data_IF_713803571835
#
_entry.id   IF_713803571835
#
_cell.length_a   1.000
_cell.length_b   1.000
_cell.length_c   1.000
_cell.angle_alpha   90.00
_cell.angle_beta   90.00
_cell.angle_gamma   90.00
#
_symmetry.space_group_name_H-M   'P 1'
#
loop_
_entity.id
_entity.type
_entity.pdbx_description
1 polymer ?
#
# COMPACT_ATOMS: atom_id res chain seq x y z
N UNK A 1 17.57 -4.29 -19.83
CA UNK A 1 18.01 -2.93 -19.84
C UNK A 1 16.80 -2.24 -20.78
N UNK A 2 16.27 -1.33 -20.14
CA UNK A 2 15.67 -0.02 -20.84
C UNK A 2 16.47 1.28 -20.90
N UNK A 3 16.39 1.62 -22.25
CA UNK A 3 16.71 2.98 -22.32
C UNK A 3 15.99 4.06 -22.49
N UNK A 4 16.00 5.04 -21.75
CA UNK A 4 14.72 6.09 -21.61
C UNK A 4 15.45 7.32 -22.50
N UNK A 5 14.57 8.34 -22.54
CA UNK A 5 14.18 9.61 -23.31
C UNK A 5 15.40 10.74 -22.16
N UNK A 6 15.64 12.11 -22.76
CA UNK A 6 15.91 12.65 -21.53
C UNK A 6 14.79 13.36 -20.93
N UNK A 7 13.68 13.37 -21.12
CA UNK A 7 12.65 13.98 -20.41
C UNK A 7 12.36 12.65 -19.10
N UNK A 8 12.08 11.91 -19.69
CA UNK A 8 11.97 10.77 -18.64
C UNK A 8 13.67 10.31 -17.67
N UNK A 9 14.68 10.20 -18.10
CA UNK A 9 15.67 10.64 -17.61
C UNK A 9 15.94 12.25 -16.15
N UNK A 10 15.48 13.22 -16.82
CA UNK A 10 15.36 14.18 -16.18
C UNK A 10 14.35 14.19 -14.91
N UNK A 11 12.98 13.23 -15.19
CA UNK A 11 12.04 13.43 -14.38
C UNK A 11 12.52 11.88 -13.60
N UNK A 12 13.07 11.03 -13.67
CA UNK A 12 13.76 10.02 -12.47
C UNK A 12 14.81 10.64 -11.70
N UNK A 13 15.51 11.11 -12.02
CA UNK A 13 16.41 11.84 -11.43
C UNK A 13 16.27 13.21 -10.29
N UNK A 14 14.86 13.23 -10.75
CA UNK A 14 14.15 14.82 -10.12
C UNK A 14 13.14 13.71 -8.99
N UNK A 15 13.36 12.43 -8.97
CA UNK A 15 12.81 11.68 -7.99
C UNK A 15 11.47 10.67 -8.32
N UNK A 16 10.68 10.88 -9.67
CA UNK A 16 9.43 10.46 -10.02
C UNK A 16 9.90 8.91 -10.18
N UNK A 17 9.18 7.95 -9.97
CA UNK A 17 9.24 6.69 -10.18
C UNK A 17 8.83 5.65 -11.32
N UNK A 18 8.17 6.52 -11.97
CA UNK A 18 7.72 5.36 -13.08
C UNK A 18 8.17 5.75 -14.46
N UNK A 19 8.37 5.02 -15.18
CA UNK A 19 8.80 5.35 -16.83
C UNK A 19 7.83 4.82 -17.72
N UNK A 20 7.15 5.86 -18.10
CA UNK A 20 6.24 5.26 -19.28
C UNK A 20 6.80 5.12 -20.60
N UNK A 21 5.46 4.28 -21.21
CA UNK A 21 5.83 3.25 -22.97
C UNK A 21 6.35 4.23 -23.54
N UNK A 22 5.79 5.46 -23.89
CA UNK A 22 6.45 6.75 -24.83
C UNK A 22 8.17 7.35 -24.27
N UNK A 23 8.23 7.00 -23.14
CA UNK A 23 9.73 7.44 -23.03
C UNK A 23 10.70 6.33 -23.42
N UNK A 24 10.43 5.28 -23.08
CA UNK A 24 11.20 3.92 -24.19
C UNK A 24 11.87 4.32 -24.81
N UNK A 25 13.11 4.41 -25.42
CA UNK A 25 13.83 4.75 -26.50
C UNK A 25 14.35 2.89 -27.40
N UNK A 26 14.62 2.63 -26.33
CA UNK A 26 15.26 1.22 -26.96
C UNK A 26 14.86 0.11 -25.30
N UNK A 27 14.05 -0.78 -25.68
CA UNK A 27 13.93 -2.04 -25.23
C UNK A 27 14.57 -3.21 -25.28
N UNK A 28 14.77 -4.18 -24.57
CA UNK A 28 15.49 -5.88 -25.10
C UNK A 28 14.63 -6.25 -26.08
N UNK A 29 15.53 -7.03 -26.78
CA UNK A 29 15.32 -8.09 -28.31
C UNK A 29 14.02 -8.86 -28.02
N UNK A 30 14.21 -9.44 -26.72
CA UNK A 30 12.95 -10.35 -25.85
C UNK A 30 12.45 -9.03 -25.00
N UNK A 31 11.41 -9.21 -25.05
CA UNK A 31 10.47 -8.61 -23.74
C UNK A 31 10.59 -9.86 -22.31
N UNK A 32 11.16 -9.34 -21.51
CA UNK A 32 11.16 -9.95 -20.22
C UNK A 32 10.00 -10.37 -19.78
N UNK A 33 9.63 -11.29 -18.87
CA UNK A 33 8.33 -11.73 -17.95
C UNK A 33 8.06 -10.39 -17.58
N UNK A 34 6.62 -10.72 -17.49
CA UNK A 34 5.49 -9.80 -16.41
C UNK A 34 6.01 -9.59 -15.32
N UNK A 35 6.28 -8.44 -14.70
CA UNK A 35 6.78 -8.57 -13.44
C UNK A 35 7.91 -8.69 -13.01
N UNK A 36 8.73 -9.00 -13.25
CA UNK A 36 10.03 -8.81 -13.18
C UNK A 36 11.02 -7.84 -12.84
N UNK A 37 12.04 -7.57 -12.61
CA UNK A 37 12.99 -6.50 -12.28
C UNK A 37 13.45 -5.88 -13.49
N UNK A 38 13.98 -5.22 -14.01
CA UNK A 38 14.55 -4.43 -14.80
C UNK A 38 15.40 -3.24 -15.01
N UNK A 39 16.22 -3.39 -15.45
CA UNK A 39 16.74 -1.57 -15.25
C UNK A 39 16.72 -0.85 -16.44
N UNK A 40 16.67 0.55 -15.80
CA UNK A 40 16.54 1.56 -16.42
C UNK A 40 17.74 2.44 -16.54
N UNK A 41 18.09 2.68 -18.02
CA UNK A 41 19.11 3.72 -18.09
C UNK A 41 18.71 5.13 -19.17
N UNK A 42 20.07 5.52 -18.40
CA UNK A 42 19.80 7.23 -19.38
C UNK A 42 20.24 6.53 -21.12
N UNK A 43 19.67 7.68 -22.14
CA UNK A 43 20.29 7.32 -23.67
C UNK A 43 21.61 7.16 -23.50
N UNK A 44 22.62 7.98 -22.63
CA UNK A 44 23.76 7.34 -22.62
C UNK A 44 24.79 6.65 -21.67
N UNK A 45 23.27 5.74 -21.28
CA UNK A 45 23.91 4.25 -20.85
C UNK A 45 24.16 4.65 -18.78
N UNK A 46 23.91 5.61 -18.47
CA UNK A 46 23.71 6.20 -17.26
C UNK A 46 22.43 5.50 -16.31
N UNK A 47 23.07 4.67 -15.29
CA UNK A 47 22.26 3.83 -14.43
C UNK A 47 21.24 5.05 -13.70
N UNK A 48 20.02 4.79 -13.62
CA UNK A 48 19.06 5.21 -13.37
C UNK A 48 18.12 4.77 -12.23
N UNK A 49 17.94 3.63 -12.31
CA UNK A 49 17.72 2.83 -11.42
C UNK A 49 16.91 1.19 -11.40
N UNK A 50 16.71 0.77 -10.91
CA UNK A 50 16.01 -0.47 -11.04
C UNK A 50 14.00 -0.73 -10.39
N UNK A 51 13.63 -1.32 -11.04
CA UNK A 51 12.16 -1.40 -10.96
C UNK A 51 11.47 -2.96 -11.87
N UNK A 52 9.99 -3.22 -11.56
CA UNK A 52 9.30 -3.81 -11.78
C UNK A 52 8.61 -3.27 -13.45
N UNK A 53 8.94 -4.16 -14.17
CA UNK A 53 8.16 -4.54 -15.39
C UNK A 53 6.74 -5.00 -15.16
N UNK A 54 6.00 -3.75 -16.18
CA UNK A 54 4.68 -4.49 -16.78
C UNK A 54 4.27 -4.32 -17.83
N UNK A 55 3.95 -5.08 -18.46
CA UNK A 55 3.91 -5.58 -20.23
C UNK A 55 2.07 -5.00 -20.16
N UNK A 56 0.97 -4.99 -19.34
CA UNK A 56 -0.20 -4.32 -20.22
C UNK A 56 -0.17 -2.90 -18.96
N UNK A 57 0.53 -2.41 -18.83
CA UNK A 57 0.39 -1.07 -18.28
C UNK A 57 0.78 0.21 -18.57
N UNK A 58 0.23 1.63 -18.40
CA UNK A 58 0.96 2.25 -19.38
C UNK A 58 2.55 2.95 -18.85
N UNK A 59 2.85 2.44 -17.66
CA UNK A 59 3.87 2.44 -16.57
C UNK A 59 4.74 1.32 -16.69
N UNK A 60 5.37 1.44 -17.72
CA UNK A 60 6.03 0.46 -18.45
C UNK A 60 7.09 -0.67 -16.89
N UNK A 61 7.83 0.47 -16.37
CA UNK A 61 8.35 0.40 -15.42
C UNK A 61 8.26 1.39 -14.19
N UNK A 62 8.15 0.86 -12.90
CA UNK A 62 8.37 1.00 -11.73
C UNK A 62 9.37 0.88 -10.58
N UNK A 63 10.41 2.21 -10.23
CA UNK A 63 11.58 1.98 -9.97
C UNK A 63 11.22 1.84 -8.57
N UNK A 64 11.73 1.07 -7.58
CA UNK A 64 11.55 1.15 -5.99
C UNK A 64 13.44 0.78 -5.56
N UNK A 65 14.29 1.16 -7.13
CA UNK A 65 16.03 1.44 -6.33
C UNK A 65 16.31 2.23 -7.47
N UNK A 66 17.31 3.20 -6.89
CA UNK A 66 18.11 4.06 -7.78
C UNK A 66 19.34 3.80 -7.13
N UNK A 67 19.90 2.80 -6.19
CA UNK A 67 21.52 2.46 -5.85
C UNK A 67 21.46 0.62 -6.79
N UNK A 68 22.51 1.26 -7.76
CA UNK A 68 23.49 0.04 -8.60
C UNK A 68 23.56 -1.34 -7.62
N UNK A 69 23.91 -1.35 -6.74
CA UNK A 69 24.38 -2.23 -5.92
C UNK A 69 23.42 -2.93 -5.31
N UNK A 70 22.08 -2.58 -4.94
CA UNK A 70 21.14 -3.39 -4.50
C UNK A 70 20.45 -4.80 -4.98
N UNK A 71 20.83 -5.84 -4.22
CA UNK A 71 20.38 -7.13 -4.53
C UNK A 71 19.07 -7.34 -3.51
N UNK A 72 17.79 -7.38 -4.94
CA UNK A 72 16.84 -7.40 -4.52
C UNK A 72 16.38 -8.73 -3.76
N UNK A 73 16.71 -9.46 -2.45
CA UNK A 73 16.29 -10.22 -2.28
C UNK A 73 15.78 -10.39 -0.86
N UNK A 74 15.30 -11.44 -0.17
CA UNK A 74 14.52 -11.42 1.28
C UNK A 74 15.28 -10.20 2.48
N UNK A 75 16.41 -10.24 2.34
CA UNK A 75 17.32 -8.92 3.70
C UNK A 75 16.84 -7.76 3.13
N UNK A 76 16.52 -7.69 1.64
CA UNK A 76 16.29 -5.83 0.93
C UNK A 76 15.00 -5.24 1.40
N UNK A 77 14.04 -6.86 1.25
CA UNK A 77 12.52 -6.55 1.49
C UNK A 77 12.42 -6.77 2.80
N UNK A 78 13.08 -7.05 3.34
CA UNK A 78 12.94 -6.91 5.11
C UNK A 78 13.05 -5.29 5.30
N UNK A 79 14.41 -5.18 5.33
CA UNK A 79 15.06 -3.56 5.32
C UNK A 79 14.43 -2.74 4.53
N UNK A 80 13.26 -2.76 3.77
CA UNK A 80 12.41 -1.67 3.39
C UNK A 80 10.95 -1.95 4.12
N UNK A 81 10.75 -3.06 4.39
CA UNK A 81 9.30 -2.73 5.88
C UNK A 81 9.36 -2.28 6.77
N UNK A 82 11.33 -2.27 7.44
CA UNK A 82 11.52 -2.34 8.55
C UNK A 82 11.13 -0.15 8.77
N UNK A 83 12.15 -0.02 6.97
CA UNK A 83 11.82 1.45 7.27
C UNK A 83 10.68 2.22 6.79
N UNK A 84 9.57 1.30 6.65
CA UNK A 84 7.93 2.10 5.99
C UNK A 84 7.40 2.07 7.73
N UNK A 85 7.92 1.25 8.43
CA UNK A 85 7.61 0.88 9.85
C UNK A 85 8.59 2.00 10.78
N UNK A 86 9.37 2.04 10.66
CA UNK A 86 10.20 3.05 11.46
C UNK A 86 9.60 4.21 11.50
N UNK A 87 9.61 4.84 10.59
CA UNK A 87 9.09 5.80 9.52
C UNK A 87 7.42 6.33 10.24
N UNK A 88 6.62 5.49 10.01
CA UNK A 88 5.11 5.96 11.11
C UNK A 88 5.55 5.72 12.67
N UNK A 89 6.57 5.13 12.86
CA UNK A 89 6.98 5.21 14.43
C UNK A 89 7.33 6.32 14.62
N UNK A 90 8.27 7.02 13.70
CA UNK A 90 8.43 8.62 14.17
C UNK A 90 7.72 9.33 13.87
N UNK A 91 6.45 9.40 12.85
CA UNK A 91 5.88 10.75 12.63
C UNK A 91 4.79 10.20 12.96
N UNK A 92 4.37 9.86 14.08
CA UNK A 92 2.30 9.40 14.40
C UNK A 92 2.77 9.73 16.00
N UNK A 93 1.94 9.75 16.80
CA UNK A 93 1.79 9.35 18.04
C UNK A 93 1.64 7.76 18.56
N UNK A 94 2.32 7.37 19.56
CA UNK A 94 2.19 5.82 19.88
C UNK A 94 0.48 5.16 19.74
N UNK A 95 -0.38 5.86 20.14
CA UNK A 95 -1.50 5.60 20.21
C UNK A 95 -2.27 5.43 18.71
N UNK A 96 -1.65 6.16 18.00
CA UNK A 96 -2.23 6.49 16.21
C UNK A 96 -2.12 5.25 15.57
N UNK A 97 -0.74 4.02 16.08
CA UNK A 97 -0.25 2.95 15.34
C UNK A 97 -1.42 1.67 15.55
N UNK A 98 -2.42 2.05 16.32
CA UNK A 98 -3.38 0.94 16.47
C UNK A 98 -4.15 0.84 15.48
N UNK A 99 -4.10 2.03 14.50
CA UNK A 99 -4.88 2.18 12.74
C UNK A 99 -3.99 2.96 12.59
N UNK A 100 -3.34 2.56 11.01
CA UNK A 100 -2.90 3.28 10.49
C UNK A 100 -2.41 2.49 9.00
N UNK A 101 -1.88 3.55 8.34
CA UNK A 101 -1.28 2.94 7.29
C UNK A 101 0.43 2.85 7.39
N UNK A 102 0.35 1.97 6.94
CA UNK A 102 1.57 1.18 7.45
C UNK A 102 2.83 1.39 6.32
N UNK A 103 1.84 1.10 4.77
CA UNK A 103 2.64 1.31 2.81
C UNK A 103 1.62 1.96 2.52
N UNK A 104 2.02 2.78 1.30
CA UNK A 104 1.30 4.06 0.69
C UNK A 104 1.90 3.57 -0.52
N UNK A 105 2.32 2.66 -1.87
CA UNK A 105 2.68 2.31 -2.62
C UNK A 105 4.06 3.29 -3.02
N UNK A 106 4.19 3.95 -4.41
CA UNK A 106 5.29 4.60 -4.41
C UNK A 106 6.15 5.46 -3.42
N UNK A 107 4.90 6.39 -2.81
CA UNK A 107 5.90 7.05 -1.52
C UNK A 107 6.75 6.32 0.12
N UNK A 108 6.64 4.94 -0.56
CA UNK A 108 7.31 4.01 0.63
C UNK A 108 8.00 3.16 -0.47
N UNK A 109 8.25 3.68 -1.71
CA UNK A 109 8.89 2.82 -2.49
C UNK A 109 8.48 1.17 -2.51
N UNK A 110 7.04 1.01 -2.28
CA UNK A 110 6.55 -0.39 -2.65
C UNK A 110 5.42 0.51 -3.94
N UNK A 111 5.71 0.20 -4.98
CA UNK A 111 4.43 0.92 -6.23
C UNK A 111 3.51 -0.04 -6.74
N UNK A 112 2.37 0.01 -6.24
CA UNK A 112 1.37 -0.35 -6.16
C UNK A 112 0.78 -1.18 -5.09
N UNK A 113 1.72 -1.38 -3.70
CA UNK A 113 1.33 -1.99 -2.54
C UNK A 113 0.51 -0.76 -1.60
N UNK A 114 -0.38 -0.68 -1.32
CA UNK A 114 -1.31 -0.40 0.53
C UNK A 114 -1.57 -1.54 1.27
N UNK A 115 -0.97 -1.03 2.47
CA UNK A 115 -1.40 -1.92 4.18
C UNK A 115 -1.71 -0.87 4.90
N UNK A 116 -2.72 -1.10 5.34
CA UNK A 116 -3.54 -0.69 5.89
C UNK A 116 -3.36 -1.57 7.45
N UNK A 117 -3.29 -1.45 8.27
CA UNK A 117 -3.11 -1.87 9.98
C UNK A 117 -4.75 -1.21 10.44
N UNK A 118 -5.40 -2.05 10.76
CA UNK A 118 -6.37 -2.08 11.77
C UNK A 118 -6.05 -2.69 13.42
N UNK A 119 -5.54 -2.47 14.35
CA UNK A 119 -5.37 -3.30 15.63
C UNK A 119 -4.55 -4.62 15.14
N UNK A 120 -5.40 -5.54 14.91
CA UNK A 120 -4.57 -7.11 14.88
C UNK A 120 -4.90 -7.44 13.63
N UNK A 121 -5.20 -6.56 12.70
CA UNK A 121 -5.32 -6.83 10.95
C UNK A 121 -5.10 -6.39 10.24
N UNK A 122 -4.46 -6.78 8.83
CA UNK A 122 -4.02 -5.80 8.13
C UNK A 122 -4.58 -5.79 6.84
N UNK A 123 -5.20 -4.94 6.19
CA UNK A 123 -6.06 -5.06 5.12
C UNK A 123 -4.67 -4.82 3.60
N UNK A 124 -4.57 -5.07 2.87
CA UNK A 124 -3.76 -5.32 1.70
C UNK A 124 -4.89 -4.85 0.87
N UNK A 125 -3.84 -4.14 -0.21
CA UNK A 125 -4.14 -4.19 -1.62
C UNK A 125 -2.90 -3.69 -2.54
N UNK A 126 -2.95 -5.19 -3.44
CA UNK A 126 -1.99 -5.50 -4.59
C UNK A 126 -1.95 -4.71 -5.85
N UNK A 127 -1.69 -3.39 -6.10
CA UNK A 127 -2.60 -2.93 -7.50
C UNK A 127 -1.18 -3.10 -8.75
N UNK A 128 -0.05 -3.90 -8.15
CA UNK A 128 0.93 -4.03 -9.46
C UNK A 128 1.34 -5.66 -9.65
N UNK A 129 1.66 -5.70 -10.94
CA UNK A 129 2.32 -7.25 -11.08
C UNK A 129 3.40 -7.63 -9.99
N UNK A 130 4.37 -6.31 -10.24
CA UNK A 130 5.63 -6.77 -9.51
C UNK A 130 5.62 -6.78 -7.72
N UNK A 131 4.03 -6.30 -7.69
CA UNK A 131 3.95 -6.92 -5.86
C UNK A 131 3.37 -8.15 -5.37
N UNK A 132 2.89 -7.81 -7.07
CA UNK A 132 2.01 -9.21 -6.74
C UNK A 132 2.65 -10.55 -6.74
N UNK A 133 4.16 -10.44 -7.36
CA UNK A 133 4.78 -11.67 -7.78
C UNK A 133 5.99 -11.74 -6.65
N UNK A 134 5.87 -10.62 -5.27
CA UNK A 134 6.55 -10.98 -4.50
C UNK A 134 6.05 -10.65 -2.86
N UNK A 135 4.71 -10.97 -3.15
CA UNK A 135 3.84 -10.61 -1.51
C UNK A 135 4.15 -12.04 -0.77
N UNK A 136 4.74 -12.94 -1.48
CA UNK A 136 4.78 -14.37 -0.22
C UNK A 136 6.00 -13.54 0.01
N UNK A 137 6.97 -13.02 -0.10
CA UNK A 137 8.05 -12.79 0.79
C UNK A 137 7.79 -11.62 1.36
N UNK A 138 6.73 -10.68 0.85
CA UNK A 138 6.63 -9.35 1.73
C UNK A 138 5.57 -9.47 3.13
N UNK A 139 4.25 -10.38 2.59
CA UNK A 139 3.53 -10.26 3.57
C UNK A 139 3.83 -11.41 4.80
N UNK A 140 3.99 -12.39 4.68
CA UNK A 140 4.51 -12.72 5.96
C UNK A 140 5.94 -12.34 7.14
N UNK A 141 6.47 -11.93 6.19
CA UNK A 141 7.47 -10.33 6.94
C UNK A 141 7.28 -9.27 7.50
N UNK A 142 6.21 -9.24 6.77
CA UNK A 142 5.68 -7.38 7.27
C UNK A 142 4.68 -7.92 8.87
N UNK A 143 3.83 -9.23 8.78
CA UNK A 143 3.38 -9.88 9.85
C UNK A 143 4.37 -9.84 10.78
N UNK A 144 5.01 -10.89 10.59
CA UNK A 144 6.33 -10.99 11.58
C UNK A 144 6.87 -9.75 12.63
N UNK A 145 7.56 -9.04 11.24
CA UNK A 145 7.98 -7.67 11.98
C UNK A 145 7.20 -6.71 12.77
N UNK A 146 5.85 -6.69 12.77
CA UNK A 146 5.02 -5.94 13.61
C UNK A 146 4.72 -6.97 15.01
N UNK A 147 4.70 -8.22 14.73
CA UNK A 147 4.65 -9.13 16.32
C UNK A 147 6.03 -8.67 17.00
N UNK A 148 7.05 -8.98 15.97
CA UNK A 148 8.50 -8.51 17.03
C UNK A 148 8.10 -7.55 17.65
N UNK A 149 7.37 -6.36 17.18
CA UNK A 149 7.30 -4.70 17.73
C UNK A 149 5.94 -5.19 18.79
N UNK A 150 5.47 -6.25 19.23
CA UNK A 150 4.15 -6.01 19.92
C UNK A 150 3.05 -5.80 19.71
N UNK A 151 2.91 -5.86 18.24
CA UNK A 151 1.29 -5.62 17.69
C UNK A 151 0.66 -7.39 17.24
N UNK A 152 -0.24 -7.47 17.65
CA UNK A 152 -0.63 -8.89 17.73
C UNK A 152 -1.27 -8.99 16.49
N UNK A 153 -0.79 -9.23 14.98
CA UNK A 153 -1.46 -9.21 13.44
C UNK A 153 -1.97 -11.02 13.95
N UNK A 154 -3.11 -11.39 13.33
CA UNK A 154 -3.68 -12.23 13.41
C UNK A 154 -3.95 -13.09 12.03
N UNK A 155 -4.12 -12.07 11.18
CA UNK A 155 -4.51 -12.45 9.44
C UNK A 155 -4.10 -10.84 8.94
N UNK A 156 -4.31 -11.25 7.62
CA UNK A 156 -4.14 -10.39 6.11
C UNK A 156 -4.90 -10.74 5.43
N UNK A 157 -5.82 -9.86 5.29
CA UNK A 157 -7.22 -9.67 4.12
C UNK A 157 -6.68 -8.66 2.97
N UNK A 158 -6.52 -9.76 2.05
CA UNK A 158 -6.69 -8.86 0.29
C UNK A 158 -7.52 -8.17 -0.17
N UNK A 159 -7.68 -6.97 -0.15
CA UNK A 159 -8.90 -6.22 -0.96
C UNK A 159 -8.40 -5.76 -2.15
N UNK A 160 -8.23 -7.40 -2.83
CA UNK A 160 -8.00 -6.92 -4.34
C UNK A 160 -8.74 -6.88 -5.29
N UNK A 161 -10.20 -6.59 -4.64
CA UNK A 161 -11.65 -6.36 -5.14
C UNK A 161 -11.54 -4.72 -6.04
N UNK A 162 -10.96 -4.34 -7.02
CA UNK A 162 -10.77 -3.36 -7.36
C UNK A 162 -9.83 -3.30 -9.02
N UNK A 163 -10.71 -2.59 -9.25
CA UNK A 163 -10.65 -2.58 -11.12
C UNK A 163 -9.38 -2.41 -11.94
N UNK A 164 -9.02 -1.33 -11.24
CA UNK A 164 -7.08 -1.11 -11.37
C UNK A 164 -6.48 -2.07 -11.76
N UNK A 165 -6.53 -3.43 -10.59
CA UNK A 165 -5.67 -4.85 -11.36
C UNK A 165 -5.75 -5.12 -12.30
N UNK A 166 -6.89 -4.72 -13.25
CA UNK A 166 -7.05 -5.35 -14.73
C UNK A 166 -6.34 -4.52 -15.83
N UNK A 167 -6.18 -3.32 -15.74
CA UNK A 167 -5.24 -2.61 -16.24
C UNK A 167 -3.78 -2.98 -15.90
N UNK A 168 -3.73 -4.00 -15.04
CA UNK A 168 -2.09 -4.44 -14.94
C UNK A 168 -2.24 -6.08 -15.43
N UNK A 169 -3.48 -6.39 -15.66
CA UNK A 169 -3.17 -7.60 -16.15
C UNK A 169 -3.58 -8.51 -14.97
N UNK A 170 -4.79 -8.25 -13.67
CA UNK A 170 -4.29 -9.18 -12.97
C UNK A 170 -5.86 -9.16 -12.37
N UNK A 171 -6.24 -10.69 -11.69
CA UNK A 171 -7.68 -10.79 -11.48
C UNK A 171 -8.03 -9.98 -10.41
N UNK A 172 -9.01 -9.43 -10.21
CA UNK A 172 -9.76 -9.21 -9.08
C UNK A 172 -10.00 -10.04 -7.97
N UNK A 173 -9.81 -9.64 -6.68
CA UNK A 173 -10.07 -10.87 -5.83
C UNK A 173 -10.25 -10.21 -4.42
N UNK A 174 -11.15 -10.81 -3.25
CA UNK A 174 -11.04 -10.82 -2.16
C UNK A 174 -10.64 -11.88 -1.18
N UNK A 175 -10.16 -11.94 0.14
CA UNK A 175 -9.70 -13.01 1.10
C UNK A 175 -8.53 -12.99 1.57
N UNK A 176 -8.48 -14.05 2.61
CA UNK A 176 -7.57 -13.57 3.62
C UNK A 176 -6.34 -14.42 3.04
N UNK A 177 -5.04 -13.79 3.01
CA UNK A 177 -3.89 -14.25 2.94
C UNK A 177 -3.46 -15.86 3.48
N UNK A 178 -3.49 -16.55 2.57
CA UNK A 178 -2.92 -17.74 3.58
C UNK A 178 -1.09 -17.35 4.83
N UNK A 179 -1.39 -16.87 5.67
CA UNK A 179 -0.15 -17.21 6.79
C UNK A 179 0.44 -18.35 6.34
N UNK A 180 1.29 -18.82 6.66
CA UNK A 180 2.26 -19.81 6.49
C UNK A 180 1.95 -21.00 7.81
N UNK A 181 1.77 -22.18 8.13
CA UNK A 181 1.03 -22.71 9.52
C UNK A 181 0.19 -22.05 9.95
N UNK A 182 -0.41 -20.73 9.65
CA UNK A 182 -1.93 -20.27 10.54
C UNK A 182 -3.12 -20.82 9.81
N UNK A 183 -3.87 -20.76 10.70
CA UNK A 183 -5.43 -20.86 9.95
C UNK A 183 -6.02 -19.42 10.15
N UNK A 184 -6.82 -19.34 8.93
CA UNK A 184 -7.78 -17.68 8.67
C UNK A 184 -8.59 -17.80 9.74
N UNK A 185 -8.52 -16.15 9.92
CA UNK A 185 -9.05 -15.71 11.25
C UNK A 185 -10.48 -15.85 10.79
N UNK A 186 -11.78 -16.12 12.07
CA UNK A 186 -13.25 -16.82 11.96
C UNK A 186 -13.67 -15.21 11.57
N UNK A 187 -12.97 -13.96 12.12
CA UNK A 187 -13.67 -13.07 11.62
C UNK A 187 -12.68 -11.83 11.01
N UNK A 188 -13.76 -11.02 10.22
CA UNK A 188 -12.41 -9.99 9.81
C UNK A 188 -13.23 -8.87 10.61
N UNK A 189 -13.38 -8.73 11.38
CA UNK A 189 -14.08 -7.40 12.23
C UNK A 189 -13.26 -7.27 13.45
N UNK A 190 -12.59 -6.02 13.81
CA UNK A 190 -11.86 -5.79 14.97
C UNK A 190 -11.96 -4.63 15.31
N UNK A 191 -11.80 -4.00 16.09
CA UNK A 191 -11.74 -2.94 17.51
C UNK A 191 -10.62 -1.81 17.25
N UNK A 192 -10.88 -1.20 16.41
CA UNK A 192 -9.89 -0.42 16.55
C UNK A 192 -9.99 1.50 17.49
N UNK A 193 -8.96 1.32 18.69
CA UNK A 193 -9.40 3.28 18.76
C UNK A 193 -8.47 3.98 18.36
N UNK A 194 -9.46 5.23 17.81
CA UNK A 194 -9.09 6.83 17.06
C UNK A 194 -9.78 7.15 18.08
N UNK A 195 -8.81 8.98 18.61
CA UNK A 195 -9.30 10.15 18.86
C UNK A 195 -9.78 9.46 20.40
N UNK A 196 -9.22 8.58 20.83
CA UNK A 196 -10.29 8.12 22.17
C UNK A 196 -11.37 7.80 21.86
N UNK A 197 -12.05 7.09 20.55
CA UNK A 197 -13.34 6.62 20.64
C UNK A 197 -13.40 5.14 19.82
N UNK A 198 -13.86 4.15 19.98
CA UNK A 198 -13.75 2.50 19.67
C UNK A 198 -14.39 2.59 18.44
N UNK A 199 -13.93 2.37 17.33
CA UNK A 199 -14.92 1.83 16.23
C UNK A 199 -14.38 0.04 15.87
N UNK A 200 -15.91 -0.50 15.69
CA UNK A 200 -16.08 -1.56 15.19
C UNK A 200 -15.42 -1.71 13.59
N UNK A 201 -14.59 -2.07 13.03
CA UNK A 201 -14.20 -2.30 11.71
C UNK A 201 -14.00 -3.55 11.07
N UNK A 202 -15.01 -3.57 10.04
CA UNK A 202 -14.99 -4.69 9.20
C UNK A 202 -13.96 -4.59 7.69
N UNK A 203 -13.25 -5.35 8.07
CA UNK A 203 -12.08 -4.80 7.03
C UNK A 203 -12.68 -5.84 5.30
N UNK A 204 -13.68 -7.00 5.70
CA UNK A 204 -13.73 -7.09 4.43
C UNK A 204 -15.06 -6.37 3.72
N UNK A 205 -15.70 -5.84 4.32
CA UNK A 205 -17.22 -5.27 3.84
C UNK A 205 -16.81 -4.00 3.62
N UNK A 206 -16.02 -3.25 4.96
CA UNK A 206 -15.67 -2.08 4.89
C UNK A 206 -15.24 -0.97 3.91
N UNK A 207 -15.67 0.31 3.36
CA UNK A 207 -14.97 1.00 2.30
C UNK A 207 -14.03 0.70 2.09
N UNK A 208 -12.92 1.22 1.15
CA UNK A 208 -11.65 1.41 1.24
C UNK A 208 -10.99 -0.10 1.52
N UNK A 209 -10.44 -0.24 2.33
CA UNK A 209 -9.38 -1.04 3.45
C UNK A 209 -10.27 -1.84 4.36
N UNK A 210 -11.48 -0.84 4.56
CA UNK A 210 -11.98 -1.27 6.15
C UNK A 210 -12.59 -0.43 6.44
N UNK A 211 -11.64 1.28 6.39
CA UNK A 211 -12.32 2.19 7.44
C UNK A 211 -11.39 3.69 6.74
N UNK A 212 -11.62 4.87 6.89
CA UNK A 212 -11.22 5.77 6.73
C UNK A 212 -10.45 6.75 7.26
N UNK A 213 -8.91 5.63 7.01
CA UNK A 213 -7.99 6.18 8.37
C UNK A 213 -7.29 7.83 7.91
N UNK A 214 -7.12 7.95 6.75
CA UNK A 214 -7.39 9.68 5.88
C UNK A 214 -7.81 10.43 6.71
N UNK A 215 -9.19 10.58 7.48
CA UNK A 215 -9.85 11.42 8.18
C UNK A 215 -9.72 11.31 9.62
N UNK A 216 -8.49 10.61 9.88
CA UNK A 216 -8.57 11.03 11.69
C UNK A 216 -8.47 12.05 11.99
N UNK A 217 -7.72 13.01 11.32
CA UNK A 217 -7.47 14.49 11.82
C UNK A 217 -8.58 15.28 11.64
N UNK A 218 -9.58 15.65 10.66
CA UNK A 218 -10.46 15.98 10.63
C UNK A 218 -11.83 15.35 10.87
N UNK A 219 -11.78 14.17 12.28
CA UNK A 219 -12.76 13.93 12.98
C UNK A 219 -12.38 14.51 14.24
N UNK A 220 -10.78 14.13 14.85
CA UNK A 220 -10.53 15.35 15.94
C UNK A 220 -10.53 16.57 16.13
N UNK A 221 -10.70 17.78 14.84
CA UNK A 221 -10.91 18.73 14.29
C UNK A 221 -12.44 19.09 14.81
N UNK A 222 -13.69 18.12 13.95
CA UNK A 222 -15.00 18.44 14.21
C UNK A 222 -15.31 18.04 15.79
N UNK A 223 -14.48 17.32 16.13
CA UNK A 223 -14.72 16.71 17.61
C UNK A 223 -14.57 18.30 18.54
N UNK A 224 -13.64 18.95 18.72
CA UNK A 224 -13.35 19.87 19.33
C UNK A 224 -14.27 20.93 18.72
N UNK A 225 -14.80 21.16 17.78
CA UNK A 225 -15.59 22.20 16.78
C UNK A 225 -16.91 21.96 17.44
N UNK A 226 -17.27 20.69 17.90
CA UNK A 226 -18.38 20.33 18.30
C UNK A 226 -19.00 20.06 19.82
N UNK A 227 -17.60 20.93 20.38
CA UNK A 227 -17.97 20.64 21.99
C UNK A 227 -19.10 21.75 22.50
N UNK A 228 -20.00 21.61 23.11
CA UNK A 228 -20.96 21.92 23.30
C UNK A 228 -21.96 22.67 22.36
N UNK A 229 -21.89 22.18 21.38
CA UNK A 229 -22.89 22.61 20.49
C UNK A 229 -24.18 21.52 19.29
N UNK A 230 -24.91 21.31 19.06
CA UNK A 230 -25.55 20.94 18.11
C UNK A 230 -25.12 20.43 17.00
N UNK A 231 -24.75 19.08 16.34
CA UNK A 231 -24.26 19.14 15.46
C UNK A 231 -24.79 18.44 13.88
N UNK A 232 -25.19 18.65 13.15
CA UNK A 232 -25.98 18.32 11.95
C UNK A 232 -25.22 17.40 11.15
N UNK A 233 -25.05 16.48 11.04
CA UNK A 233 -24.35 15.56 9.65
C UNK A 233 -24.75 15.63 8.82
N UNK A 234 -24.88 16.09 7.16
CA UNK A 234 -25.56 16.17 6.14
C UNK A 234 -24.62 14.96 5.10
N UNK A 235 -24.51 13.84 5.83
CA UNK A 235 -23.95 13.13 4.53
C UNK A 235 -24.29 12.74 3.29
N UNK A 236 -24.11 12.91 2.04
CA UNK A 236 -24.22 13.22 0.70
C UNK A 236 -24.29 11.39 0.34
N UNK A 237 -23.49 10.25 1.16
CA UNK A 237 -23.62 9.27 0.51
C UNK A 237 -24.61 8.01 1.00
N UNK A 238 -25.45 8.74 2.15
CA UNK A 238 -26.44 7.54 2.59
C UNK A 238 -27.47 8.37 2.88
N UNK A 239 -28.22 8.92 1.63
CA UNK A 239 -29.10 9.39 1.60
C UNK A 239 -30.83 8.45 1.79
N UNK A 240 -30.31 7.11 1.80
CA UNK A 240 -31.36 5.78 1.80
C UNK A 240 -32.01 5.79 2.98
N UNK A 241 -30.76 5.90 4.20
CA UNK A 241 -30.69 5.36 5.50
C UNK A 241 -30.75 6.68 6.20
N UNK A 242 -32.04 6.87 7.25
CA UNK A 242 -32.08 8.11 8.35
C UNK A 242 -31.32 6.78 9.47
N UNK A 243 -29.91 6.44 8.87
CA UNK A 243 -29.71 6.42 10.55
C UNK A 243 -28.95 6.94 11.75
N UNK A 244 -29.85 6.36 12.38
CA UNK A 244 -29.72 6.55 13.90
C UNK A 244 -27.94 7.32 14.19
N UNK A 245 -28.52 8.81 13.80
CA UNK A 245 -27.80 10.20 14.31
C UNK A 245 -27.88 10.13 16.02
N UNK A 246 -27.90 8.84 16.46
CA UNK A 246 -27.55 8.94 17.84
C UNK A 246 -26.74 8.83 18.40
N UNK A 247 -25.30 8.46 18.38
CA UNK A 247 -23.93 8.19 18.99
C UNK A 247 -23.07 8.71 18.38
N UNK A 248 -22.46 9.79 18.54
CA UNK A 248 -21.28 10.69 19.03
C UNK A 248 -21.24 10.97 19.84
#
# INVERSE_FOLDING_TARGET
>A
VYKVNKHAEGLLVGGHPWVYENDILEAPGTAPENGTLVDVVSKKGRYLGTGFFSEHSKIRVRLISRNANDRFDAAFWHRKLQWAWEYRKSVMDPADLDACRIIFGEADAFPGLTVDKFHDLLSVQVLSVGMERIQDILLPALAELLRADGFPIRGILLRNDVALREKEGLPQGKGWYPLPGEAAPDSAVTEITENGVKYLVDVENGQKTGFFLDQKYNRRAVARLAAGHTVLDLSLIHISEPTRLGMI
#
